data_IF_853648995544
#
_entry.id   IF_853648995544
#
_cell.length_a   1.000
_cell.length_b   1.000
_cell.length_c   1.000
_cell.angle_alpha   90.00
_cell.angle_beta   90.00
_cell.angle_gamma   90.00
#
_symmetry.space_group_name_H-M   'P 1'
#
loop_
_entity.id
_entity.type
_entity.pdbx_description
1 polymer ?
#
# COMPACT_ATOMS: atom_id res chain seq x y z
N UNK A 1 21.15 34.29 18.80
CA UNK A 1 20.46 33.23 17.43
C UNK A 1 19.35 33.26 18.00
N UNK A 2 17.96 34.32 17.08
CA UNK A 2 16.92 34.77 17.04
C UNK A 2 15.81 33.04 16.76
N UNK A 3 14.89 33.40 17.46
CA UNK A 3 13.73 32.27 17.91
C UNK A 3 12.90 32.60 16.93
N UNK A 4 13.44 31.87 15.85
CA UNK A 4 12.66 31.70 14.50
C UNK A 4 12.00 30.42 14.22
N UNK A 5 10.46 30.28 14.02
CA UNK A 5 10.00 28.51 14.12
C UNK A 5 10.39 28.29 13.09
N UNK A 6 10.99 27.41 12.40
CA UNK A 6 11.69 26.49 11.80
C UNK A 6 10.17 26.04 10.94
N UNK A 7 10.21 26.79 9.39
CA UNK A 7 8.51 26.07 9.30
C UNK A 7 9.44 24.71 8.12
N UNK A 8 10.45 24.53 7.69
CA UNK A 8 10.48 23.36 6.81
C UNK A 8 11.06 22.18 7.89
N UNK A 9 9.98 21.97 8.89
CA UNK A 9 10.50 20.80 9.79
C UNK A 9 10.36 19.14 9.11
N UNK A 10 10.68 18.17 9.81
CA UNK A 10 10.96 16.87 9.07
C UNK A 10 10.10 16.67 8.85
N UNK A 11 8.34 16.75 9.56
CA UNK A 11 7.14 16.66 8.82
C UNK A 11 6.88 17.70 7.69
N UNK A 12 7.10 18.94 7.27
CA UNK A 12 7.15 19.32 6.04
C UNK A 12 7.43 18.60 5.15
N UNK A 13 9.26 18.05 4.87
CA UNK A 13 9.56 17.86 3.94
C UNK A 13 8.85 15.64 4.04
N UNK A 14 8.06 15.28 4.74
CA UNK A 14 7.77 14.13 4.52
C UNK A 14 6.15 14.53 4.15
N UNK A 15 5.57 15.31 3.82
CA UNK A 15 4.14 15.58 3.22
C UNK A 15 4.92 15.14 1.36
N UNK A 16 6.25 15.66 1.25
CA UNK A 16 6.40 16.32 -0.22
C UNK A 16 6.77 14.98 -0.80
N UNK A 17 7.23 13.76 -0.09
CA UNK A 17 7.83 12.89 -0.77
C UNK A 17 7.24 12.02 -1.95
N UNK A 18 6.23 12.06 -2.13
CA UNK A 18 5.41 12.16 -3.72
C UNK A 18 4.96 10.55 -3.43
N UNK A 19 4.72 10.16 -2.35
CA UNK A 19 4.37 8.77 -1.91
C UNK A 19 3.11 7.95 -2.47
N UNK A 20 2.12 8.95 -2.18
CA UNK A 20 0.65 8.99 -2.40
C UNK A 20 0.03 10.29 -2.57
N UNK A 21 -0.75 9.59 -3.87
CA UNK A 21 -1.32 10.10 -4.36
C UNK A 21 -2.67 10.73 -4.03
N UNK A 22 -3.12 11.82 -3.13
CA UNK A 22 -4.21 11.93 -2.28
C UNK A 22 -5.70 11.96 -2.57
N UNK A 23 -5.29 12.51 -4.26
CA UNK A 23 -6.87 12.87 -5.26
C UNK A 23 -7.22 11.40 -5.29
N UNK A 24 -6.15 10.63 -5.75
CA UNK A 24 -6.97 9.05 -6.06
C UNK A 24 -7.23 8.48 -5.03
N UNK A 25 -6.49 8.47 -3.75
CA UNK A 25 -6.37 7.95 -2.82
C UNK A 25 -8.23 8.02 -1.94
N UNK A 26 -8.86 9.60 -1.87
CA UNK A 26 -9.42 10.17 -1.52
C UNK A 26 -10.95 9.29 -2.33
N UNK A 27 -10.87 9.08 -3.60
CA UNK A 27 -12.06 8.53 -3.83
C UNK A 27 -12.17 7.43 -3.96
N UNK A 28 -11.06 6.32 -3.87
CA UNK A 28 -10.55 4.84 -3.23
C UNK A 28 -11.18 4.30 -2.03
N UNK A 29 -11.32 5.18 -1.60
CA UNK A 29 -11.45 5.44 0.83
C UNK A 29 -12.98 5.74 0.86
N UNK A 30 -13.15 6.79 0.45
CA UNK A 30 -15.11 7.44 0.31
C UNK A 30 -15.57 5.99 0.30
N UNK A 31 -16.26 6.00 1.34
CA UNK A 31 -17.64 4.97 0.75
C UNK A 31 -18.95 5.97 1.17
N UNK A 32 -19.95 5.05 0.59
CA UNK A 32 -21.31 5.89 1.24
C UNK A 32 -21.52 5.84 2.55
N UNK A 33 -22.08 6.57 2.68
CA UNK A 33 -22.53 6.72 4.19
C UNK A 33 -23.43 6.06 4.77
N UNK A 34 -24.72 5.84 3.98
CA UNK A 34 -25.56 4.75 4.23
C UNK A 34 -24.99 3.22 4.64
N UNK A 35 -23.57 3.15 4.15
CA UNK A 35 -23.17 1.74 4.49
C UNK A 35 -22.37 1.81 5.66
N UNK A 36 -22.74 2.30 6.60
CA UNK A 36 -21.96 3.05 7.92
C UNK A 36 -20.71 2.16 8.40
N UNK A 37 -21.02 1.41 8.90
CA UNK A 37 -19.09 0.43 9.44
C UNK A 37 -18.93 -0.49 8.47
N UNK A 38 -19.85 -0.70 7.46
CA UNK A 38 -19.29 -1.82 6.16
C UNK A 38 -17.52 -1.59 5.32
N UNK A 39 -16.77 -2.17 5.82
CA UNK A 39 -15.56 -1.71 5.58
C UNK A 39 -15.38 -1.80 3.86
N UNK A 40 -14.76 -0.55 2.93
CA UNK A 40 -14.55 -0.96 2.07
C UNK A 40 -13.16 -1.45 1.33
N UNK A 41 -12.70 -2.52 1.14
CA UNK A 41 -11.54 -3.27 1.03
C UNK A 41 -10.87 -2.70 -0.30
N UNK A 42 -9.39 -2.05 -0.25
CA UNK A 42 -8.40 -1.99 -1.28
C UNK A 42 -7.56 -3.15 -1.54
N UNK A 43 -7.25 -3.23 -2.97
CA UNK A 43 -6.20 -4.14 -2.88
C UNK A 43 -5.15 -2.89 -3.32
N UNK A 44 -3.94 -3.17 -2.86
CA UNK A 44 -2.71 -2.15 -3.02
C UNK A 44 -1.82 -3.04 -3.42
N UNK A 45 -1.23 -2.71 -4.59
CA UNK A 45 0.03 -2.97 -5.46
C UNK A 45 0.81 -2.52 -5.37
N UNK A 46 2.32 -2.67 -4.83
CA UNK A 46 3.33 -1.99 -5.37
C UNK A 46 4.23 -2.64 -5.83
N UNK A 47 4.84 -2.30 -6.87
CA UNK A 47 5.94 -2.70 -7.86
C UNK A 47 7.52 -1.63 -7.08
N UNK A 48 8.18 -2.41 -6.23
CA UNK A 48 9.99 -2.13 -6.67
C UNK A 48 10.41 -2.64 -7.35
N UNK A 49 11.75 -2.17 -7.53
CA UNK A 49 12.92 -2.68 -8.54
C UNK A 49 12.90 -4.09 -8.14
N UNK A 50 12.85 -5.33 -7.33
CA UNK A 50 13.62 -5.98 -7.10
C UNK A 50 12.48 -6.89 -6.02
N UNK A 51 10.62 -6.53 -5.49
CA UNK A 51 10.00 -7.01 -5.20
C UNK A 51 9.20 -6.21 -5.47
N UNK A 52 7.36 -7.49 -5.87
CA UNK A 52 6.19 -7.00 -6.08
C UNK A 52 5.10 -6.85 -4.48
N UNK A 53 4.50 -6.08 -3.91
CA UNK A 53 4.24 -5.94 -2.62
C UNK A 53 2.73 -6.08 -2.84
N UNK A 54 1.94 -6.66 -2.52
CA UNK A 54 0.34 -7.12 -2.75
C UNK A 54 0.11 -6.76 -1.37
N UNK A 55 -0.97 -5.84 -1.10
CA UNK A 55 -1.71 -5.78 0.26
C UNK A 55 -3.07 -5.94 0.17
N UNK A 56 -3.81 -6.03 1.19
CA UNK A 56 -5.41 -5.84 1.09
C UNK A 56 -5.50 -4.78 2.84
N UNK A 57 -6.11 -3.70 1.94
CA UNK A 57 -6.13 -3.28 3.13
C UNK A 57 -7.56 -2.34 3.29
N UNK A 58 -8.23 -2.11 4.21
CA UNK A 58 -9.22 -1.25 4.57
C UNK A 58 -8.78 0.01 5.43
N UNK A 59 -9.73 1.14 5.28
CA UNK A 59 -9.57 2.41 6.19
C UNK A 59 -10.15 2.49 7.02
N UNK A 60 -9.64 2.84 8.41
CA UNK A 60 -10.40 3.36 9.42
C UNK A 60 -9.62 4.89 10.04
N UNK A 61 -10.06 5.63 11.25
CA UNK A 61 -9.60 6.66 11.53
C UNK A 61 -8.63 7.07 11.90
N UNK A 62 -7.87 5.99 12.73
CA UNK A 62 -6.87 6.06 13.17
C UNK A 62 -5.87 5.50 11.98
N UNK A 63 -6.11 4.91 11.01
CA UNK A 63 -4.97 4.21 9.92
C UNK A 63 -5.65 3.09 9.24
N UNK A 64 -4.76 2.65 8.05
CA UNK A 64 -5.33 1.89 6.97
C UNK A 64 -5.18 0.21 7.81
N UNK A 65 -5.73 -0.59 8.51
CA UNK A 65 -6.11 -1.69 8.93
C UNK A 65 -5.51 -2.66 7.57
N UNK A 66 -4.48 -3.35 7.70
CA UNK A 66 -3.52 -4.43 6.78
C UNK A 66 -4.47 -5.76 7.05
N UNK A 67 -5.15 -6.26 6.04
CA UNK A 67 -5.98 -7.47 6.97
C UNK A 67 -4.66 -8.70 6.43
N UNK A 68 -4.24 -8.63 5.04
CA UNK A 68 -3.32 -9.35 4.03
C UNK A 68 -2.18 -8.94 3.25
N UNK A 69 -0.99 -9.38 3.48
CA UNK A 69 0.39 -9.44 3.26
C UNK A 69 0.63 -9.94 2.49
N UNK A 70 1.25 -10.09 0.62
CA UNK A 70 1.72 -10.92 0.02
C UNK A 70 2.87 -10.51 -0.51
N UNK A 71 4.33 -11.45 -0.73
CA UNK A 71 5.51 -10.37 -1.11
C UNK A 71 6.59 -11.23 -2.03
N UNK A 72 6.76 -11.11 -3.12
CA UNK A 72 7.30 -11.54 -4.01
C UNK A 72 8.89 -12.56 -3.92
N UNK A 73 9.29 -12.34 -2.43
CA UNK A 73 10.80 -12.81 -2.19
C UNK A 73 10.10 -14.60 -1.60
N UNK A 74 8.40 -14.33 -1.24
CA UNK A 74 8.09 -15.71 -0.36
C UNK A 74 7.87 -16.86 -1.85
N UNK A 75 8.13 -16.32 -3.17
CA UNK A 75 7.67 -17.48 -4.10
C UNK A 75 8.49 -18.40 -4.36
N UNK A 76 9.99 -18.10 -4.51
CA UNK A 76 11.01 -19.19 -3.81
C UNK A 76 10.38 -20.36 -3.24
N UNK A 77 9.49 -20.32 -2.03
CA UNK A 77 9.26 -21.26 -0.93
C UNK A 77 8.13 -22.16 -2.17
N UNK A 78 7.73 -21.59 -3.74
CA UNK A 78 6.46 -22.72 -4.27
C UNK A 78 7.19 -22.63 -5.11
N UNK A 79 8.76 -22.82 -5.28
CA UNK A 79 9.05 -23.41 -6.50
C UNK A 79 9.46 -22.25 -7.58
N UNK A 80 9.10 -21.22 -7.88
CA UNK A 80 9.53 -19.72 -8.52
C UNK A 80 11.03 -19.04 -7.90
N UNK A 81 11.59 -19.89 -8.17
CA UNK A 81 13.29 -19.52 -7.99
C UNK A 81 14.01 -18.08 -8.31
N UNK A 82 13.09 -17.50 -9.68
CA UNK A 82 13.66 -16.54 -10.46
C UNK A 82 12.86 -15.60 -11.07
N UNK A 83 13.62 -14.09 -11.04
CA UNK A 83 12.43 -13.54 -11.14
C UNK A 83 11.20 -13.00 -10.58
N UNK A 84 11.62 -12.07 -9.34
CA UNK A 84 10.19 -11.71 -8.41
C UNK A 84 9.43 -10.85 -9.40
N UNK A 85 9.86 -10.02 -9.91
CA UNK A 85 9.48 -8.95 -10.94
C UNK A 85 8.90 -8.65 -12.17
N UNK A 86 8.32 -10.12 -12.20
CA UNK A 86 8.14 -10.48 -14.16
C UNK A 86 6.63 -10.57 -13.87
N UNK A 87 5.76 -10.46 -14.52
CA UNK A 87 4.27 -10.65 -14.65
C UNK A 87 3.59 -11.98 -13.95
N UNK A 88 4.32 -12.84 -14.55
CA UNK A 88 4.41 -14.28 -13.64
C UNK A 88 4.34 -14.54 -12.15
N UNK A 89 5.44 -12.86 -12.34
CA UNK A 89 5.62 -13.19 -10.24
C UNK A 89 4.73 -12.64 -9.75
N UNK A 90 4.13 -11.50 -11.02
CA UNK A 90 2.57 -10.64 -10.17
C UNK A 90 1.73 -10.89 -10.40
N UNK A 91 1.18 -12.32 -11.14
CA UNK A 91 0.13 -12.99 -10.82
C UNK A 91 -0.16 -14.08 -9.65
N UNK A 92 1.62 -14.83 -9.46
CA UNK A 92 1.43 -15.23 -8.31
C UNK A 92 1.57 -14.83 -6.72
N UNK A 93 1.83 -13.54 -6.84
CA UNK A 93 1.42 -13.23 -5.67
C UNK A 93 0.19 -12.56 -5.33
N UNK A 94 -0.55 -12.48 -6.18
CA UNK A 94 -2.02 -11.61 -6.38
C UNK A 94 -2.62 -13.24 -6.19
N UNK A 95 -2.32 -13.91 -6.63
CA UNK A 95 -2.94 -15.71 -6.87
C UNK A 95 -2.88 -16.18 -5.37
N UNK A 96 -1.96 -15.88 -4.71
CA UNK A 96 -1.35 -16.69 -3.39
C UNK A 96 -2.64 -15.92 -2.24
N UNK A 97 -2.59 -14.92 -2.36
CA UNK A 97 -3.22 -13.77 -1.10
C UNK A 97 -5.19 -14.39 -1.59
N UNK A 98 -5.48 -14.65 -2.75
CA UNK A 98 -7.12 -15.11 -3.01
C UNK A 98 -7.19 -16.23 -2.67
N UNK A 99 -6.46 -17.01 -2.46
CA UNK A 99 -6.82 -18.20 -2.02
C UNK A 99 -6.86 -18.67 -0.26
#
# INVERSE_FOLDING_TARGET
MGFVKVVKNTAYFKRYQGKTDYYTRKCLVIQDKNKYNTAKYRMIVRVTNRDIICQIAYARIEGDMIVCTAYAHELPKYGVKVGPTNYAAAYCTGLWRLK
#
